data_IF_567361153926
#
_entry.id   IF_567361153926
#
_cell.length_a   1.000
_cell.length_b   1.000
_cell.length_c   1.000
_cell.angle_alpha   90.00
_cell.angle_beta   90.00
_cell.angle_gamma   90.00
#
_symmetry.space_group_name_H-M   'P 1'
#
loop_
_entity.id
_entity.type
_entity.pdbx_description
1 polymer ?
#
# COMPACT_ATOMS: atom_id res chain seq x y z
N UNK A 1 13.97 3.64 41.72
CA UNK A 1 12.59 3.14 41.63
C UNK A 1 12.50 3.66 40.31
N UNK A 2 12.96 4.80 39.05
CA UNK A 2 12.53 5.15 37.91
C UNK A 2 13.37 3.86 36.93
N UNK A 3 13.93 3.82 37.05
CA UNK A 3 15.22 3.07 36.29
C UNK A 3 14.51 1.57 36.29
N UNK A 4 14.23 0.80 37.42
CA UNK A 4 13.46 -0.30 37.24
C UNK A 4 12.46 -0.14 36.39
N UNK A 5 11.37 0.75 36.93
CA UNK A 5 10.19 0.58 36.12
C UNK A 5 10.67 1.22 34.76
N UNK A 6 11.45 1.54 34.26
CA UNK A 6 11.56 2.24 32.70
C UNK A 6 12.23 0.61 32.32
N UNK A 7 13.25 -0.09 32.87
CA UNK A 7 13.37 -1.25 32.64
C UNK A 7 11.89 -2.27 32.22
N UNK A 8 11.56 -2.57 33.08
CA UNK A 8 10.49 -3.32 33.03
C UNK A 8 9.75 -3.05 32.02
N UNK A 9 9.12 -1.87 31.83
CA UNK A 9 8.18 -1.54 30.59
C UNK A 9 9.08 -1.65 28.94
N UNK A 10 10.34 -1.27 29.09
CA UNK A 10 11.00 -1.69 28.28
C UNK A 10 11.05 -3.23 27.86
N UNK A 11 11.62 -4.33 28.83
CA UNK A 11 11.43 -5.59 28.24
C UNK A 11 9.57 -6.08 28.50
N UNK A 12 8.71 -5.41 28.78
CA UNK A 12 7.52 -5.76 28.79
C UNK A 12 7.03 -5.34 27.06
N UNK A 13 7.31 -4.51 26.43
CA UNK A 13 7.13 -3.58 25.01
C UNK A 13 7.96 -4.76 23.95
N UNK A 14 9.21 -5.04 24.61
CA UNK A 14 9.49 -6.34 23.81
C UNK A 14 9.40 -7.60 23.44
N UNK A 15 9.09 -7.71 24.90
CA UNK A 15 8.39 -9.28 25.06
C UNK A 15 6.87 -9.54 23.49
N UNK A 16 6.19 -8.37 23.96
CA UNK A 16 4.92 -7.85 23.22
C UNK A 16 5.57 -7.99 21.65
N UNK A 17 6.22 -7.41 21.30
CA UNK A 17 7.04 -7.43 19.80
C UNK A 17 7.54 -8.41 19.15
N UNK A 18 7.77 -9.60 20.16
CA UNK A 18 8.55 -10.76 20.35
C UNK A 18 7.29 -12.02 19.62
N UNK A 19 6.78 -11.43 20.57
CA UNK A 19 5.32 -12.26 20.36
C UNK A 19 4.43 -12.32 19.43
N UNK A 20 4.51 -10.89 18.78
CA UNK A 20 3.79 -10.31 17.54
C UNK A 20 4.35 -10.57 16.15
N UNK A 21 6.20 -10.99 16.27
CA UNK A 21 6.85 -11.12 14.97
C UNK A 21 6.50 -12.96 15.08
N UNK A 22 6.18 -13.85 16.27
CA UNK A 22 6.01 -15.06 16.20
C UNK A 22 4.58 -15.62 15.58
N UNK A 23 3.71 -14.76 16.25
CA UNK A 23 2.55 -14.68 15.74
C UNK A 23 2.09 -14.69 14.19
N UNK A 24 3.16 -13.60 13.59
CA UNK A 24 2.59 -13.26 12.29
C UNK A 24 3.90 -14.51 11.31
N UNK A 25 4.70 -15.20 12.09
CA UNK A 25 6.09 -15.90 11.54
C UNK A 25 4.63 -17.06 11.29
N UNK A 26 4.23 -17.35 11.95
CA UNK A 26 3.14 -18.70 12.00
C UNK A 26 2.27 -18.48 11.29
N UNK A 27 1.59 -17.49 11.09
CA UNK A 27 0.06 -17.04 10.08
C UNK A 27 0.58 -17.19 8.98
N UNK A 28 1.75 -16.74 8.28
CA UNK A 28 1.96 -17.13 7.26
C UNK A 28 2.75 -18.16 6.63
N UNK A 29 2.97 -19.26 7.64
CA UNK A 29 3.15 -20.48 6.79
C UNK A 29 2.30 -21.07 5.67
N UNK A 30 0.95 -21.11 6.20
CA UNK A 30 0.73 -21.51 4.62
C UNK A 30 0.59 -20.96 3.32
N UNK A 31 0.85 -19.66 3.09
CA UNK A 31 0.84 -18.56 2.46
C UNK A 31 2.54 -19.51 1.51
N UNK A 32 3.58 -19.52 2.31
CA UNK A 32 4.94 -19.81 1.76
C UNK A 32 5.36 -21.33 1.61
N UNK A 33 3.83 -21.97 2.34
CA UNK A 33 3.82 -23.58 1.52
C UNK A 33 3.01 -23.65 0.14
N UNK A 34 2.03 -22.72 -0.23
CA UNK A 34 1.52 -22.85 -1.34
C UNK A 34 2.42 -21.97 -2.29
N UNK A 35 3.16 -21.33 -2.07
CA UNK A 35 4.14 -20.02 -2.71
C UNK A 35 5.19 -21.18 -3.53
N UNK A 36 5.91 -21.80 -2.30
CA UNK A 36 7.02 -23.25 -2.51
C UNK A 36 6.42 -24.14 -3.59
N UNK A 37 5.16 -24.40 -3.44
CA UNK A 37 4.61 -25.63 -4.22
C UNK A 37 4.65 -25.50 -5.84
N UNK A 38 4.22 -23.81 -6.27
CA UNK A 38 4.53 -23.23 -7.69
C UNK A 38 5.98 -22.97 -7.79
N UNK A 39 6.77 -23.03 -7.08
CA UNK A 39 8.14 -23.01 -7.43
C UNK A 39 8.69 -21.65 -6.95
N UNK A 40 8.33 -21.00 -6.27
CA UNK A 40 8.38 -19.35 -5.95
C UNK A 40 8.64 -19.27 -4.11
N UNK A 41 10.19 -19.16 -4.47
CA UNK A 41 10.15 -19.59 -2.47
C UNK A 41 10.95 -18.19 -2.15
N UNK A 42 10.84 -17.33 -0.76
CA UNK A 42 10.55 -16.50 -0.08
C UNK A 42 10.77 -16.65 1.20
N UNK A 43 11.69 -15.94 1.92
CA UNK A 43 11.64 -15.76 3.22
C UNK A 43 10.45 -15.47 4.04
N UNK A 44 9.61 -14.25 3.68
CA UNK A 44 8.44 -14.25 3.84
C UNK A 44 7.75 -13.16 3.26
N UNK A 45 6.41 -13.12 3.25
CA UNK A 45 5.07 -12.23 2.38
C UNK A 45 5.38 -11.03 2.16
N UNK A 46 6.56 -10.23 3.32
CA UNK A 46 7.23 -9.07 2.67
C UNK A 46 7.95 -9.02 1.63
N UNK A 47 8.52 -9.82 1.24
CA UNK A 47 9.33 -9.91 0.04
C UNK A 47 8.71 -10.04 -1.36
N UNK A 48 7.30 -10.19 -1.39
CA UNK A 48 5.99 -10.53 -2.65
C UNK A 48 6.30 -8.98 -3.54
N UNK A 49 6.17 -8.11 -2.79
CA UNK A 49 6.51 -7.00 -3.39
C UNK A 49 6.95 -6.07 -4.74
N UNK A 50 8.17 -7.05 -4.93
CA UNK A 50 9.32 -6.43 -6.11
C UNK A 50 9.43 -7.08 -7.12
N UNK A 51 8.52 -7.88 -7.33
CA UNK A 51 7.70 -8.27 -9.00
C UNK A 51 9.28 -8.73 -9.38
N UNK A 52 9.17 -9.80 -10.48
CA UNK A 52 10.26 -10.43 -11.23
C UNK A 52 10.21 -11.63 -12.50
N UNK A 53 10.87 -11.89 -12.96
CA UNK A 53 10.30 -13.04 -13.61
C UNK A 53 9.57 -14.83 -12.64
N UNK A 54 8.80 -14.63 -13.50
CA UNK A 54 7.57 -16.02 -12.60
C UNK A 54 7.44 -15.40 -12.21
N UNK A 55 6.51 -13.78 -11.51
CA UNK A 55 5.67 -13.44 -10.70
C UNK A 55 4.37 -13.83 -10.70
N UNK A 56 3.88 -14.01 -12.43
CA UNK A 56 2.95 -14.91 -12.98
C UNK A 56 1.51 -15.86 -12.09
N UNK A 57 3.44 -16.46 -11.72
CA UNK A 57 2.73 -18.14 -10.60
C UNK A 57 2.63 -17.74 -9.22
N UNK A 58 2.92 -16.80 -9.05
CA UNK A 58 2.52 -16.01 -7.33
C UNK A 58 1.00 -15.47 -7.28
N UNK A 59 0.91 -14.45 -8.80
CA UNK A 59 -0.82 -14.17 -8.44
C UNK A 59 -1.80 -14.76 -7.92
N UNK A 60 -2.08 -15.91 -8.63
CA UNK A 60 -2.87 -16.73 -8.46
C UNK A 60 -2.91 -17.42 -6.87
N UNK A 61 -1.67 -17.22 -6.12
CA UNK A 61 -1.63 -17.68 -4.76
C UNK A 61 -1.87 -16.78 -3.58
N UNK A 62 -1.51 -15.61 -4.31
CA UNK A 62 -1.89 -14.47 -3.73
C UNK A 62 -3.34 -14.26 -4.02
N UNK A 63 -3.81 -14.00 -4.70
CA UNK A 63 -5.91 -13.92 -4.77
C UNK A 63 -5.84 -14.92 -3.79
N UNK A 64 -5.92 -16.24 -4.39
CA UNK A 64 -6.42 -17.18 -3.00
C UNK A 64 -6.84 -17.24 -1.87
N UNK A 65 -5.27 -16.67 -1.28
CA UNK A 65 -5.19 -16.11 -0.04
C UNK A 65 -5.52 -14.77 0.60
N UNK A 66 -5.88 -13.64 -0.07
CA UNK A 66 -6.76 -12.89 -0.12
C UNK A 66 -8.32 -13.27 -0.04
N UNK A 67 -9.09 -13.74 -0.46
CA UNK A 67 -10.06 -14.02 -0.80
C UNK A 67 -10.45 -15.63 0.61
N UNK A 68 -9.14 -16.07 0.81
CA UNK A 68 -10.18 -16.86 2.18
C UNK A 68 -9.89 -15.79 3.01
N UNK A 69 -8.84 -14.81 3.63
CA UNK A 69 -8.94 -14.12 4.85
C UNK A 69 -8.59 -14.94 5.70
N UNK A 70 -8.94 -14.27 6.66
CA UNK A 70 -8.31 -14.90 8.18
C UNK A 70 -6.98 -14.54 8.54
N UNK A 71 -6.61 -13.66 8.23
CA UNK A 71 -4.71 -14.07 8.31
C UNK A 71 -4.61 -12.28 9.36
N UNK A 72 -3.50 -12.36 9.83
CA UNK A 72 -3.46 -11.02 10.33
C UNK A 72 -3.57 -9.70 9.52
N UNK A 73 -4.18 -8.39 9.73
CA UNK A 73 -4.47 -7.46 8.61
C UNK A 73 -2.72 -6.69 8.53
N UNK A 74 -1.60 -7.30 8.76
CA UNK A 74 -0.34 -7.03 8.48
C UNK A 74 -0.15 -8.27 7.61
N UNK A 75 -0.40 -9.00 7.31
CA UNK A 75 -0.01 -10.21 6.13
C UNK A 75 -1.38 -10.38 5.14
N UNK A 76 -2.40 -9.09 5.69
CA UNK A 76 -3.38 -9.04 4.28
C UNK A 76 -2.71 -7.58 3.55
N UNK A 77 -1.86 -6.66 3.79
CA UNK A 77 -1.59 -5.60 3.75
C UNK A 77 -0.34 -6.16 2.53
N UNK A 78 0.72 -6.90 3.30
CA UNK A 78 1.82 -7.47 2.75
C UNK A 78 1.01 -8.35 1.38
N UNK A 79 0.53 -9.21 1.24
CA UNK A 79 -0.52 -9.62 0.38
C UNK A 79 -0.80 -8.56 -1.10
N UNK A 80 -1.71 -7.58 -0.48
CA UNK A 80 -2.53 -6.72 -1.35
C UNK A 80 -1.58 -5.85 -1.82
N UNK A 81 -0.73 -5.56 -1.19
CA UNK A 81 0.80 -4.36 -1.69
C UNK A 81 1.34 -5.54 -3.13
N UNK A 82 1.30 -6.54 -3.15
CA UNK A 82 2.27 -7.66 -3.82
C UNK A 82 1.25 -7.91 -5.29
N UNK A 83 0.18 -6.86 -5.13
CA UNK A 83 -0.64 -7.20 -6.52
C UNK A 83 -0.44 -5.78 -7.37
N UNK A 84 0.15 -4.86 -6.83
CA UNK A 84 1.25 -4.10 -7.32
C UNK A 84 1.91 -4.03 -8.15
N UNK A 85 1.59 -4.97 -9.26
CA UNK A 85 2.07 -5.20 -10.74
C UNK A 85 1.47 -5.15 -11.72
N UNK A 86 2.44 -4.90 -13.03
CA UNK A 86 1.66 -4.59 -14.42
C UNK A 86 0.58 -5.16 -15.23
N UNK A 87 0.96 -6.82 -14.41
CA UNK A 87 -0.15 -7.58 -14.76
C UNK A 87 -1.46 -7.38 -14.09
N UNK A 88 -1.58 -6.62 -13.39
CA UNK A 88 -2.55 -6.52 -12.65
C UNK A 88 -3.28 -5.03 -12.99
N UNK A 89 -2.77 -4.65 -13.82
CA UNK A 89 -3.75 -3.18 -14.82
C UNK A 89 -5.06 -3.44 -15.02
N UNK A 90 -4.92 -4.74 -16.38
CA UNK A 90 -6.17 -5.19 -16.94
C UNK A 90 -7.34 -5.37 -15.60
N UNK A 91 -6.85 -5.51 -14.49
CA UNK A 91 -7.85 -5.83 -13.17
C UNK A 91 -7.83 -4.82 -12.30
N UNK A 92 -7.50 -3.35 -12.81
CA UNK A 92 -8.01 -2.11 -11.85
C UNK A 92 -8.94 -1.95 -11.24
N UNK A 93 -9.91 -2.65 -11.63
CA UNK A 93 -11.67 -2.65 -11.64
C UNK A 93 -11.70 -3.56 -9.84
N UNK A 94 -11.17 -4.79 -10.05
CA UNK A 94 -10.98 -5.84 -8.96
C UNK A 94 -10.12 -5.15 -7.99
N UNK A 95 -8.93 -4.53 -8.15
CA UNK A 95 -8.28 -4.10 -7.33
C UNK A 95 -9.06 -2.87 -6.17
N UNK A 96 -9.50 -1.40 -7.18
CA UNK A 96 -10.74 -1.11 -6.65
C UNK A 96 -11.49 -1.29 -5.53
N UNK A 97 -12.17 -2.69 -6.02
CA UNK A 97 -13.32 -3.00 -4.96
C UNK A 97 -12.83 -3.53 -4.07
N UNK A 98 -11.36 -4.14 -4.32
CA UNK A 98 -11.01 -5.03 -3.05
C UNK A 98 -10.46 -3.76 -1.74
N UNK A 99 -10.06 -2.66 -2.38
CA UNK A 99 -9.73 -1.17 -1.85
C UNK A 99 -10.49 -0.86 -0.78
N UNK A 100 -11.87 -0.42 -1.32
CA UNK A 100 -13.09 0.12 -0.78
C UNK A 100 -14.21 -0.74 -0.16
N UNK A 101 -13.83 -1.79 -0.07
CA UNK A 101 -14.58 -3.27 0.37
C UNK A 101 -13.24 -3.67 2.02
N UNK A 102 -12.23 -3.72 1.79
CA UNK A 102 -10.86 -3.84 2.75
C UNK A 102 -11.91 -3.37 4.32
N UNK A 103 -11.53 -4.00 5.36
CA UNK A 103 -11.78 -3.43 6.61
C UNK A 103 -10.19 -3.24 7.23
N UNK A 104 -9.45 -3.82 7.06
CA UNK A 104 -8.17 -3.30 7.69
C UNK A 104 -7.12 -2.74 7.64
N UNK A 105 -6.85 -1.74 8.31
CA UNK A 105 -5.84 -0.29 8.25
C UNK A 105 -4.66 -0.73 7.36
N UNK A 106 -4.19 -1.89 7.53
CA UNK A 106 -2.80 -2.49 6.60
C UNK A 106 -3.17 -3.21 5.40
N UNK A 107 -4.44 -3.85 5.08
CA UNK A 107 -5.17 -4.74 4.29
C UNK A 107 -5.20 -3.57 3.12
N UNK A 108 -5.94 -2.16 3.55
CA UNK A 108 -6.40 -1.34 3.09
C UNK A 108 -5.37 -0.51 2.05
N UNK A 109 -4.11 -0.16 3.14
CA UNK A 109 -3.11 0.18 2.59
C UNK A 109 -2.38 0.08 1.67
N UNK A 110 -2.21 -1.79 1.59
CA UNK A 110 -1.45 -2.37 0.53
C UNK A 110 -2.42 -2.22 -0.58
N UNK A 111 -3.85 -2.70 -0.54
CA UNK A 111 -4.40 -2.28 -2.12
C UNK A 111 -4.04 -0.73 -2.42
N UNK A 112 -4.36 0.52 -1.71
CA UNK A 112 -3.81 1.57 -1.75
C UNK A 112 -2.39 1.61 -2.84
N UNK A 113 -1.77 0.87 -2.13
CA UNK A 113 -0.01 0.97 -3.16
C UNK A 113 -0.25 0.03 -4.08
N UNK A 114 -0.89 -0.80 -4.19
CA UNK A 114 -1.15 -1.65 -5.28
C UNK A 114 -1.91 -1.16 -6.79
N UNK A 115 -2.67 -0.10 -6.11
CA UNK A 115 -3.52 0.73 -7.34
C UNK A 115 -2.21 1.87 -7.73
N UNK A 116 -1.89 2.45 -7.14
CA UNK A 116 -1.05 3.21 -7.08
C UNK A 116 0.07 2.67 -8.07
N UNK A 117 0.72 1.30 -7.92
CA UNK A 117 1.72 0.77 -8.98
C UNK A 117 0.69 0.50 -10.10
N UNK A 118 0.25 -0.12 -10.24
CA UNK A 118 -0.83 -0.49 -11.28
C UNK A 118 -1.82 0.69 -12.12
N UNK A 119 -2.22 1.96 -11.66
CA UNK A 119 -2.31 2.92 -12.18
C UNK A 119 -1.91 3.55 -13.66
N UNK A 120 -2.94 3.75 -14.81
CA UNK A 120 -2.49 4.35 -15.75
C UNK A 120 -3.19 5.37 -16.25
N UNK A 121 -2.70 6.23 -16.90
CA UNK A 121 -3.69 7.36 -17.59
C UNK A 121 -5.03 7.58 -17.43
N UNK A 122 -5.97 5.95 -18.49
CA UNK A 122 -7.42 5.65 -18.42
C UNK A 122 -7.96 6.09 -16.92
N UNK A 123 -7.41 5.74 -16.11
CA UNK A 123 -7.78 5.66 -14.71
C UNK A 123 -7.66 6.74 -13.99
N UNK A 124 -7.57 7.46 -14.50
CA UNK A 124 -7.03 8.73 -13.70
C UNK A 124 -8.66 9.73 -12.81
N UNK A 125 -9.58 9.43 -13.65
CA UNK A 125 -10.77 9.90 -12.39
C UNK A 125 -11.31 9.07 -11.56
N UNK A 126 -11.10 8.00 -11.79
CA UNK A 126 -11.00 6.81 -11.35
C UNK A 126 -10.62 6.95 -9.57
N UNK A 127 -9.15 6.91 -9.98
CA UNK A 127 -8.52 7.53 -8.86
C UNK A 127 -8.81 9.01 -8.03
N UNK A 128 -9.13 9.70 -8.67
CA UNK A 128 -9.47 10.93 -8.43
C UNK A 128 -10.72 10.31 -7.45
N UNK A 129 -11.55 10.03 -8.09
CA UNK A 129 -12.80 9.98 -7.12
C UNK A 129 -12.83 9.08 -5.95
N UNK A 130 -11.25 8.08 -5.35
CA UNK A 130 -11.44 7.20 -4.34
C UNK A 130 -11.11 7.78 -3.47
N UNK A 131 -9.66 9.43 -3.85
CA UNK A 131 -9.13 10.28 -3.61
C UNK A 131 -10.03 11.30 -2.68
N UNK A 132 -11.15 11.43 -3.33
CA UNK A 132 -12.05 12.84 -2.74
C UNK A 132 -13.07 12.07 -2.29
N UNK A 133 -13.35 10.36 -1.85
CA UNK A 133 -14.22 10.27 -0.92
C UNK A 133 -14.17 9.98 0.22
N UNK A 134 -14.48 10.69 1.24
CA UNK A 134 -14.07 11.38 1.96
C UNK A 134 -14.69 10.07 3.56
N UNK A 135 -15.48 8.87 2.59
CA UNK A 135 -15.97 7.61 3.72
C UNK A 135 -14.53 6.80 3.56
N UNK A 136 -13.64 7.16 2.90
CA UNK A 136 -12.66 6.28 2.70
C UNK A 136 -11.61 6.82 4.42
N UNK A 137 -11.17 6.01 4.81
CA UNK A 137 -9.37 6.29 5.69
C UNK A 137 -8.41 7.32 5.18
N UNK A 138 -7.71 7.04 6.35
CA UNK A 138 -6.32 7.98 6.08
C UNK A 138 -5.48 7.25 5.10
N UNK A 139 -5.95 6.11 4.47
CA UNK A 139 -5.22 5.22 3.49
C UNK A 139 -5.55 6.31 1.42
N UNK A 140 -5.97 7.27 1.50
CA UNK A 140 -5.92 7.93 0.67
C UNK A 140 -5.21 8.45 0.52
N UNK A 141 -4.40 9.23 1.45
CA UNK A 141 -2.87 10.23 1.90
C UNK A 141 -2.19 8.73 0.25
N UNK A 142 -1.77 7.68 0.61
CA UNK A 142 -1.17 6.77 -0.55
C UNK A 142 -1.46 7.13 -2.02
N UNK A 143 -2.25 6.99 -2.41
CA UNK A 143 -3.26 7.29 -3.41
C UNK A 143 -3.09 8.96 -4.47
N UNK A 144 -2.65 9.76 -3.43
CA UNK A 144 -1.61 10.99 -4.02
C UNK A 144 -0.54 10.73 -4.42
N UNK A 145 0.07 10.07 -4.55
CA UNK A 145 1.73 9.55 -5.23
C UNK A 145 1.37 8.86 -6.71
N UNK A 146 0.51 8.39 -6.40
CA UNK A 146 -0.39 7.57 -8.12
C UNK A 146 -0.91 9.12 -8.62
N UNK A 147 -1.35 10.05 -8.14
CA UNK A 147 -1.89 11.19 -8.94
C UNK A 147 -1.14 12.11 -9.18
N UNK A 148 0.55 12.38 -8.79
CA UNK A 148 1.60 12.90 -8.81
C UNK A 148 2.20 12.03 -9.88
N UNK A 149 2.14 10.98 -9.87
CA UNK A 149 2.97 10.31 -11.24
C UNK A 149 2.25 10.19 -12.59
N UNK A 150 1.03 10.76 -12.48
CA UNK A 150 -0.03 10.98 -13.96
C UNK A 150 0.28 12.29 -14.36
N UNK A 151 0.81 13.33 -13.92
CA UNK A 151 1.29 14.56 -14.46
C UNK A 151 0.64 15.13 -15.26
N UNK A 152 -1.16 15.00 -15.69
CA UNK A 152 -1.59 15.60 -16.46
C UNK A 152 -2.39 17.00 -15.78
N UNK A 153 -2.66 18.27 -16.17
CA UNK A 153 -3.46 19.10 -15.74
C UNK A 153 -4.33 18.91 -14.61
N UNK A 154 -4.98 18.10 -15.02
CA UNK A 154 -6.41 17.37 -13.93
C UNK A 154 -5.72 17.16 -12.76
N UNK A 155 -4.58 16.37 -12.85
CA UNK A 155 -3.97 15.62 -11.43
C UNK A 155 -3.24 16.66 -11.20
N UNK A 156 -2.95 17.78 -11.56
CA UNK A 156 -2.05 18.84 -11.05
C UNK A 156 -3.27 20.10 -9.94
N UNK A 157 -4.50 19.93 -10.83
CA UNK A 157 -5.61 20.50 -10.44
C UNK A 157 -6.35 20.07 -9.40
N UNK A 158 -6.49 18.96 -8.73
CA UNK A 158 -6.94 18.11 -7.60
C UNK A 158 -6.04 18.10 -6.97
N UNK A 159 -4.97 17.87 -7.02
CA UNK A 159 -3.66 18.41 -6.08
C UNK A 159 -3.17 19.66 -5.33
N UNK A 160 -3.83 20.74 -6.29
CA UNK A 160 -3.78 22.10 -5.26
C UNK A 160 -5.15 22.12 -4.85
N UNK A 161 -6.24 21.46 -5.57
CA UNK A 161 -7.00 22.07 -4.60
C UNK A 161 -7.26 21.38 -2.81
N UNK A 162 -6.75 20.02 -2.53
CA UNK A 162 -6.58 19.53 -1.62
C UNK A 162 -5.37 20.04 -0.57
N UNK A 163 -4.72 21.13 -0.80
CA UNK A 163 -3.45 21.79 -0.39
C UNK A 163 -4.18 22.10 1.10
N UNK A 164 -5.48 22.31 1.11
CA UNK A 164 -6.26 22.99 2.63
C UNK A 164 -6.97 21.99 3.56
N UNK A 165 -6.81 20.17 2.38
CA UNK A 165 -7.51 19.56 3.37
C UNK A 165 -7.31 18.86 4.45
N UNK A 166 -8.70 18.17 5.70
CA UNK A 166 -7.85 18.36 6.52
C UNK A 166 -7.23 17.24 6.90
N UNK A 167 -7.18 16.04 6.05
CA UNK A 167 -6.23 14.75 6.29
C UNK A 167 -5.60 14.67 5.15
N UNK A 168 -5.14 15.30 3.76
CA UNK A 168 -5.01 15.06 3.11
C UNK A 168 -4.00 16.06 2.89
N UNK A 169 -3.85 17.53 2.95
CA UNK A 169 -3.79 19.04 3.07
C UNK A 169 -1.74 18.58 2.98
N UNK A 170 -1.51 18.19 4.29
CA UNK A 170 0.31 18.43 3.64
C UNK A 170 1.10 17.53 3.33
N UNK A 171 0.30 16.18 2.63
CA UNK A 171 1.06 15.49 1.36
C UNK A 171 0.48 16.62 -0.01
N UNK A 172 -0.35 16.67 0.00
CA UNK A 172 -0.69 17.60 -1.07
C UNK A 172 0.21 18.66 -1.03
N UNK A 173 -0.28 19.85 -0.15
CA UNK A 173 0.98 20.92 -0.01
C UNK A 173 2.75 20.35 -0.07
N UNK A 174 3.22 19.29 0.27
CA UNK A 174 4.23 19.25 0.15
C UNK A 174 4.72 18.62 -1.63
N UNK A 175 3.71 17.64 -1.84
CA UNK A 175 4.18 17.70 -3.37
C UNK A 175 3.72 19.20 -4.37
N UNK A 176 3.05 20.13 -4.54
CA UNK A 176 2.55 21.30 -5.52
C UNK A 176 4.39 21.90 -4.82
N UNK A 177 4.61 22.14 -3.54
CA UNK A 177 5.49 22.18 -3.60
C UNK A 177 7.22 21.99 -4.07
N UNK A 178 7.06 21.22 -3.99
CA UNK A 178 8.31 20.16 -4.44
C UNK A 178 8.00 20.04 -6.31
N UNK A 179 7.02 20.24 -6.57
CA UNK A 179 6.94 20.08 -8.19
C UNK A 179 7.14 21.57 -8.50
N UNK A 180 7.34 22.73 -8.03
CA UNK A 180 7.74 24.22 -7.63
C UNK A 180 8.95 24.25 -8.09
N UNK A 181 9.37 24.04 -6.61
CA UNK A 181 11.48 23.60 -6.40
C UNK A 181 11.72 23.06 -7.83
N UNK A 182 11.25 21.67 -8.47
CA UNK A 182 11.60 21.11 -10.25
C UNK A 182 11.37 22.22 -11.02
N UNK A 183 10.56 22.39 -11.10
CA UNK A 183 10.34 23.67 -12.16
C UNK A 183 11.20 24.76 -12.30
N UNK A 184 11.16 25.45 -11.06
CA UNK A 184 12.30 26.65 -10.82
C UNK A 184 13.70 26.03 -11.59
N UNK A 185 14.53 24.99 -10.95
CA UNK A 185 15.23 24.72 -11.47
C UNK A 185 15.47 24.06 -12.97
N UNK A 186 14.53 23.69 -13.44
CA UNK A 186 13.67 23.52 -14.98
C UNK A 186 14.43 24.72 -15.78
N UNK A 187 13.74 26.44 -15.24
CA UNK A 187 13.53 27.13 -15.75
C UNK A 187 15.35 27.73 -16.18
N UNK A 188 16.49 27.72 -14.90
CA UNK A 188 17.15 28.36 -14.71
C UNK A 188 18.47 27.15 -15.97
N UNK A 189 18.14 26.56 -15.97
CA UNK A 189 19.22 26.00 -17.46
C UNK A 189 18.77 25.90 -18.77
#
# INVERSE_FOLDING_TARGET
MRDLERQAQFEAVEAKRQEMVRKLREAQQPILADLRAVGFEVPSVWHLGYGGEGFSVVLPVVLKHLERGGYPDRIMGALASALGVKEMRPYWDTLRDMYVRATGGDERQGFASALVDTVTREREEDLISLILDDSLDGSRIILLSGLSRLRSDRSRAVMESLVDHPVLGIQASETVHQRKLRQARKNRK
#
